data_IF_617413260939
#
_entry.id   IF_617413260939
#
_cell.length_a   1.000
_cell.length_b   1.000
_cell.length_c   1.000
_cell.angle_alpha   90.00
_cell.angle_beta   90.00
_cell.angle_gamma   90.00
#
_symmetry.space_group_name_H-M   'P 1'
#
loop_
_entity.id
_entity.type
_entity.pdbx_description
1 polymer ?
#
# COMPACT_ATOMS: atom_id res chain seq x y z
N UNK A 1 -40.36 3.91 19.60
CA UNK A 1 -39.44 4.40 19.03
C UNK A 1 -38.30 4.82 19.90
N UNK A 2 -38.11 4.36 21.35
CA UNK A 2 -37.08 4.34 22.10
C UNK A 2 -35.86 2.71 21.82
N UNK A 3 -36.86 1.53 21.92
CA UNK A 3 -35.98 0.30 21.66
C UNK A 3 -35.09 0.53 19.85
N UNK A 4 -35.91 1.23 19.07
CA UNK A 4 -34.92 1.50 17.91
C UNK A 4 -33.65 2.05 17.96
N UNK A 5 -34.16 3.13 18.43
CA UNK A 5 -33.00 4.30 18.74
C UNK A 5 -31.96 3.40 19.72
N UNK A 6 -32.03 2.35 21.14
CA UNK A 6 -31.26 1.91 21.36
C UNK A 6 -30.09 0.78 20.41
N UNK A 7 -31.23 -0.10 19.55
CA UNK A 7 -30.64 -0.71 18.47
C UNK A 7 -29.99 -0.09 17.25
N UNK A 8 -29.97 0.90 17.06
CA UNK A 8 -29.34 2.07 16.05
C UNK A 8 -28.12 2.32 16.84
N UNK A 9 -28.13 3.04 17.97
CA UNK A 9 -26.70 3.38 18.74
C UNK A 9 -25.93 2.14 19.11
N UNK A 10 -26.80 1.16 19.56
CA UNK A 10 -25.29 -0.22 19.97
C UNK A 10 -24.88 -0.76 18.65
N UNK A 11 -25.74 -1.18 17.01
CA UNK A 11 -25.33 -0.88 15.92
C UNK A 11 -24.03 -0.14 15.41
N UNK A 12 -24.80 0.96 15.51
CA UNK A 12 -23.99 2.34 14.96
C UNK A 12 -22.51 2.20 15.71
N UNK A 13 -22.79 2.26 17.33
CA UNK A 13 -21.56 2.13 18.04
C UNK A 13 -20.22 0.87 17.51
N UNK A 14 -21.11 -0.17 17.42
CA UNK A 14 -20.55 -1.26 17.41
C UNK A 14 -19.65 -1.35 15.61
N UNK A 15 -20.55 -0.85 14.60
CA UNK A 15 -20.10 -0.84 13.73
C UNK A 15 -19.00 0.62 13.40
N UNK A 16 -18.83 1.46 14.44
CA UNK A 16 -17.73 2.16 14.31
C UNK A 16 -16.67 1.48 15.20
N UNK A 17 -16.70 0.66 15.74
CA UNK A 17 -15.60 0.10 16.47
C UNK A 17 -14.61 -0.74 15.84
N UNK A 18 -15.63 -1.81 15.39
CA UNK A 18 -15.47 -3.16 14.30
C UNK A 18 -14.47 -2.90 12.98
N UNK A 19 -15.20 -1.15 12.40
CA UNK A 19 -14.17 -0.30 11.47
C UNK A 19 -12.84 -0.17 11.50
N UNK A 20 -12.16 -1.23 11.18
CA UNK A 20 -10.36 -1.32 10.28
C UNK A 20 -9.90 -0.07 10.33
N UNK A 21 -10.45 0.59 9.09
CA UNK A 21 -9.87 1.78 8.89
C UNK A 21 -10.39 2.66 9.96
N UNK A 22 -11.55 2.88 10.85
CA UNK A 22 -10.94 3.91 11.80
C UNK A 22 -10.43 3.39 13.11
N UNK A 23 -10.45 2.36 13.85
CA UNK A 23 -9.81 1.99 15.12
C UNK A 23 -8.67 1.09 14.99
N UNK A 24 -8.25 0.56 14.08
CA UNK A 24 -6.80 -0.05 13.84
C UNK A 24 -5.93 1.12 13.54
N UNK A 25 -5.00 1.05 14.74
CA UNK A 25 -3.93 1.86 14.76
C UNK A 25 -2.39 1.24 13.72
N UNK A 26 -2.92 0.24 12.96
CA UNK A 26 -2.65 -0.91 11.76
C UNK A 26 -2.33 -0.43 10.61
N UNK A 27 -3.68 0.47 10.56
CA UNK A 27 -3.52 1.32 8.99
C UNK A 27 -4.05 0.38 7.72
N UNK A 28 -4.64 -0.91 7.71
CA UNK A 28 -5.31 -1.48 7.20
C UNK A 28 -6.09 -0.90 5.77
N UNK A 29 -5.84 -1.46 4.99
CA UNK A 29 -6.78 -1.26 3.52
C UNK A 29 -6.74 0.60 3.04
N UNK A 30 -5.65 1.20 3.87
CA UNK A 30 -5.49 2.90 2.95
C UNK A 30 -5.43 2.59 2.02
N UNK A 31 -3.94 2.30 1.65
CA UNK A 31 -4.16 2.00 -0.09
C UNK A 31 -5.13 2.16 -1.24
N UNK A 32 -6.12 1.32 -0.55
CA UNK A 32 -7.68 1.22 -1.48
C UNK A 32 -8.07 2.17 -0.82
N UNK A 33 -8.33 2.80 -0.03
CA UNK A 33 -9.43 3.91 0.54
C UNK A 33 -8.96 5.01 -0.15
N UNK A 34 -8.02 5.49 0.09
CA UNK A 34 -7.68 6.64 -0.65
C UNK A 34 -7.39 6.83 -2.31
N UNK A 35 -6.79 5.37 -3.03
CA UNK A 35 -7.33 5.68 -4.16
C UNK A 35 -8.65 5.57 -4.83
N UNK A 36 -9.68 4.80 -4.55
CA UNK A 36 -10.77 4.92 -4.79
C UNK A 36 -12.08 5.66 -4.52
N UNK A 37 -11.76 6.64 -3.71
CA UNK A 37 -12.88 7.51 -3.13
C UNK A 37 -12.41 9.04 -3.70
N UNK A 38 -12.27 8.74 -5.19
CA UNK A 38 -12.59 10.07 -5.73
C UNK A 38 -13.74 9.99 -6.35
N UNK A 39 -14.31 9.08 -6.42
CA UNK A 39 -15.84 9.34 -6.85
C UNK A 39 -16.49 8.23 -5.72
N UNK A 40 -18.04 8.66 -5.40
CA UNK A 40 -18.69 7.88 -4.85
C UNK A 40 -19.33 6.42 -5.44
N UNK A 41 -19.62 6.57 -6.65
CA UNK A 41 -19.29 5.20 -7.72
C UNK A 41 -18.81 3.67 -7.57
N UNK A 42 -17.09 4.50 -7.25
CA UNK A 42 -16.27 4.17 -7.24
C UNK A 42 -16.00 2.57 -6.14
N UNK A 43 -16.06 4.04 -4.84
CA UNK A 43 -15.98 3.11 -3.77
C UNK A 43 -16.85 2.45 -3.59
N UNK A 44 -18.44 2.70 -3.78
CA UNK A 44 -19.37 1.83 -4.03
C UNK A 44 -19.15 -0.03 -4.47
N UNK A 45 -18.90 0.51 -5.84
CA UNK A 45 -18.00 -0.72 -6.55
C UNK A 45 -17.21 -1.33 -5.32
N UNK A 46 -16.27 -0.76 -5.25
CA UNK A 46 -15.26 -1.24 -4.53
C UNK A 46 -15.65 -2.29 -3.05
N UNK A 47 -16.06 -1.39 -2.31
CA UNK A 47 -17.29 -1.39 -1.30
C UNK A 47 -18.06 -3.01 -1.25
N UNK A 48 -18.50 -3.24 -2.37
CA UNK A 48 -19.77 -4.60 -2.38
C UNK A 48 -18.79 -5.41 -3.12
N UNK A 49 -17.41 -5.34 -3.98
CA UNK A 49 -16.57 -6.09 -4.46
C UNK A 49 -15.41 -6.65 -3.51
N UNK A 50 -15.05 -6.02 -2.53
CA UNK A 50 -14.67 -6.57 -1.29
C UNK A 50 -15.53 -7.37 -0.31
N UNK A 51 -16.71 -7.05 -0.16
CA UNK A 51 -17.59 -8.07 0.45
C UNK A 51 -17.73 -9.26 -0.01
N UNK A 52 -18.22 -9.15 -1.07
CA UNK A 52 -18.35 -10.58 -1.51
C UNK A 52 -17.27 -10.99 -2.05
N UNK A 53 -16.02 -11.23 -2.49
CA UNK A 53 -14.46 -11.52 -2.75
C UNK A 53 -14.55 -12.41 -1.02
N UNK A 54 -14.55 -10.87 0.03
CA UNK A 54 -14.03 -11.77 1.14
C UNK A 54 -14.92 -12.93 1.84
N UNK A 55 -16.32 -12.43 1.58
CA UNK A 55 -16.98 -13.81 2.12
C UNK A 55 -17.09 -14.96 1.20
N UNK A 56 -17.02 -14.77 0.08
CA UNK A 56 -16.93 -16.07 -1.03
C UNK A 56 -15.38 -16.98 -0.92
N UNK A 57 -14.24 -16.04 -0.96
CA UNK A 57 -13.45 -16.48 -0.88
C UNK A 57 -13.74 -17.25 0.69
N UNK A 58 -13.65 -16.23 1.80
CA UNK A 58 -13.67 -17.59 3.17
C UNK A 58 -14.58 -19.09 3.04
N UNK A 59 -15.71 -18.91 2.26
CA UNK A 59 -16.38 -20.00 1.77
C UNK A 59 -15.63 -21.23 1.63
N UNK A 60 -14.52 -20.96 0.47
CA UNK A 60 -13.67 -21.87 0.03
C UNK A 60 -12.81 -22.65 0.77
N UNK A 61 -11.99 -21.49 1.51
CA UNK A 61 -10.93 -21.56 2.64
C UNK A 61 -11.81 -22.37 3.77
N UNK A 62 -12.80 -22.20 4.07
CA UNK A 62 -12.91 -22.67 5.64
C UNK A 62 -12.54 -24.41 5.74
N UNK A 63 -12.78 -25.06 4.71
CA UNK A 63 -12.83 -26.24 4.54
C UNK A 63 -11.46 -26.74 4.79
N UNK A 64 -10.46 -25.97 4.37
CA UNK A 64 -8.96 -25.81 4.13
C UNK A 64 -8.66 -25.29 5.20
N UNK A 65 -9.17 -24.98 6.66
CA UNK A 65 -9.04 -24.74 7.54
C UNK A 65 -7.51 -25.28 8.33
N UNK A 66 -7.71 -26.37 8.67
CA UNK A 66 -6.82 -27.87 9.01
C UNK A 66 -5.73 -27.29 8.45
N UNK A 67 -5.84 -27.98 6.85
CA UNK A 67 -4.26 -27.67 5.66
C UNK A 67 -3.43 -26.47 6.47
N UNK A 68 -4.55 -25.41 6.89
CA UNK A 68 -4.01 -23.79 6.59
C UNK A 68 -3.67 -23.37 8.08
N UNK A 69 -4.32 -24.07 8.89
CA UNK A 69 -3.53 -23.56 10.13
C UNK A 69 -2.77 -24.58 10.74
N UNK A 70 -2.31 -25.91 10.15
CA UNK A 70 -0.93 -26.54 10.36
C UNK A 70 0.20 -26.22 9.64
N UNK A 71 -0.10 -25.31 8.33
CA UNK A 71 0.64 -24.59 8.12
C UNK A 71 1.34 -23.33 8.86
N UNK A 72 2.90 -22.95 8.76
CA UNK A 72 3.31 -22.26 9.91
C UNK A 72 2.55 -20.45 9.07
N UNK A 73 2.95 -19.84 9.87
CA UNK A 73 2.04 -18.12 9.95
C UNK A 73 2.62 -17.68 8.46
N UNK A 74 3.44 -18.17 8.38
CA UNK A 74 4.67 -17.43 7.29
C UNK A 74 3.70 -18.11 5.65
N UNK A 75 3.27 -19.70 5.75
CA UNK A 75 2.65 -19.92 4.30
C UNK A 75 1.50 -19.83 4.10
N UNK A 76 0.92 -19.74 5.31
CA UNK A 76 -0.64 -19.28 5.54
C UNK A 76 -1.21 -17.97 4.43
N UNK A 77 -0.35 -16.91 4.52
CA UNK A 77 -0.78 -15.14 3.89
C UNK A 77 -0.76 -16.29 2.13
N UNK A 78 0.68 -16.39 1.73
CA UNK A 78 0.36 -16.17 0.40
C UNK A 78 -0.73 -17.68 -0.16
N UNK A 79 -0.98 -18.42 0.70
CA UNK A 79 -2.17 -19.56 0.01
C UNK A 79 -3.33 -18.86 0.26
N UNK A 80 -3.72 -17.91 1.12
CA UNK A 80 -4.90 -17.15 1.07
C UNK A 80 -4.32 -15.87 -0.44
N UNK A 81 -3.79 -15.29 -0.40
CA UNK A 81 -3.64 -14.44 -1.21
C UNK A 81 -3.91 -15.09 -2.86
N UNK A 82 -3.46 -16.49 -2.97
CA UNK A 82 -3.73 -17.41 -4.60
C UNK A 82 -5.60 -17.60 -4.72
N UNK A 83 -5.90 -17.82 -3.18
CA UNK A 83 -7.40 -17.83 -3.02
C UNK A 83 -8.11 -17.34 -3.33
N UNK A 84 -7.83 -16.21 -2.88
CA UNK A 84 -8.47 -14.35 -2.95
C UNK A 84 -8.17 -13.95 -4.46
N UNK A 85 -7.27 -14.25 -5.05
CA UNK A 85 -7.02 -13.81 -6.41
C UNK A 85 -7.87 -14.85 -7.52
N UNK A 86 -7.88 -15.01 -7.38
CA UNK A 86 -9.17 -16.24 -8.20
C UNK A 86 -10.34 -15.57 -8.41
N UNK A 87 -10.86 -15.42 -6.92
CA UNK A 87 -11.79 -14.84 -6.63
C UNK A 87 -12.28 -13.04 -7.47
N UNK A 88 -11.31 -12.40 -6.79
CA UNK A 88 -11.01 -11.28 -7.43
C UNK A 88 -11.64 -11.16 -8.93
N UNK A 89 -10.59 -12.08 -9.78
CA UNK A 89 -10.81 -12.58 -11.23
C UNK A 89 -12.02 -12.65 -11.24
N UNK A 90 -12.80 -13.53 -10.98
CA UNK A 90 -14.79 -13.46 -11.08
C UNK A 90 -15.23 -12.17 -11.09
N UNK A 91 -14.70 -11.78 -9.55
CA UNK A 91 -15.76 -10.27 -9.77
C UNK A 91 -15.45 -9.54 -9.94
N UNK A 92 -13.93 -9.33 -11.13
CA UNK A 92 -13.75 -8.52 -12.14
C UNK A 92 -14.64 -8.70 -13.58
N UNK A 93 -15.23 -10.18 -13.77
CA UNK A 93 -15.54 -10.53 -15.03
C UNK A 93 -17.25 -10.28 -14.63
N UNK A 94 -17.58 -10.33 -13.80
CA UNK A 94 -19.14 -9.75 -13.19
C UNK A 94 -19.07 -8.38 -13.50
N UNK A 95 -18.05 -7.48 -13.22
CA UNK A 95 -18.54 -6.10 -13.06
C UNK A 95 -17.88 -5.46 -14.46
N UNK A 96 -17.36 -6.24 -15.29
CA UNK A 96 -17.09 -6.04 -16.75
C UNK A 96 -18.52 -6.07 -17.56
N UNK A 97 -18.92 -7.44 -17.19
CA UNK A 97 -20.76 -8.01 -17.25
C UNK A 97 -21.90 -6.84 -17.32
N UNK A 98 -21.58 -6.59 -16.18
CA UNK A 98 -23.29 -5.65 -15.38
C UNK A 98 -22.86 -4.13 -15.73
N UNK A 99 -21.48 -3.43 -15.22
CA UNK A 99 -21.41 -2.34 -15.57
C UNK A 99 -19.89 -2.15 -16.09
N UNK A 100 -20.15 -2.10 -17.61
CA UNK A 100 -18.85 -1.79 -18.14
C UNK A 100 -18.24 -0.75 -18.58
N UNK A 101 -18.58 0.49 -18.38
CA UNK A 101 -18.47 1.81 -17.84
C UNK A 101 -17.56 2.03 -16.69
N UNK A 102 -17.74 1.57 -15.90
CA UNK A 102 -17.56 1.30 -14.19
C UNK A 102 -16.05 0.26 -14.21
N UNK A 103 -16.29 -0.53 -14.85
CA UNK A 103 -15.64 -1.67 -14.71
C UNK A 103 -13.93 -1.18 -15.65
N UNK A 104 -14.25 -0.33 -16.93
CA UNK A 104 -13.52 0.48 -17.35
C UNK A 104 -12.69 0.96 -16.77
N UNK A 105 -13.03 2.17 -15.36
CA UNK A 105 -12.42 3.07 -15.13
C UNK A 105 -11.95 2.61 -13.78
N UNK A 106 -11.86 1.35 -13.10
CA UNK A 106 -11.42 0.59 -12.37
C UNK A 106 -10.85 -0.54 -12.08
N UNK A 107 -11.08 -0.60 -13.49
CA UNK A 107 -10.27 -2.41 -13.51
C UNK A 107 -8.62 -2.44 -12.78
N UNK A 108 -7.78 -1.55 -12.92
CA UNK A 108 -6.62 -1.41 -12.08
C UNK A 108 -6.90 -1.21 -10.73
N UNK A 109 -8.03 -0.79 -10.34
CA UNK A 109 -8.13 -1.21 -8.43
C UNK A 109 -9.60 -2.26 -8.27
N UNK A 110 -9.64 -3.10 -9.27
CA UNK A 110 -10.21 -4.12 -8.44
C UNK A 110 -9.04 -5.21 -8.63
N UNK A 111 -7.88 -5.50 -8.99
CA UNK A 111 -7.00 -5.86 -9.08
C UNK A 111 -6.51 -5.85 -7.43
N UNK A 112 -6.18 -4.64 -6.80
CA UNK A 112 -5.83 -4.19 -5.79
C UNK A 112 -6.94 -4.91 -4.13
N UNK A 113 -7.99 -5.44 -4.76
CA UNK A 113 -8.82 -6.03 -4.32
C UNK A 113 -7.85 -7.37 -3.24
N UNK A 114 -7.14 -7.89 -4.28
CA UNK A 114 -6.37 -9.25 -4.01
C UNK A 114 -5.53 -8.76 -2.94
N UNK A 115 -4.44 -7.83 -3.06
CA UNK A 115 -3.99 -7.34 -1.70
C UNK A 115 -4.33 -6.43 -0.64
N UNK A 116 -5.75 -6.23 -0.23
CA UNK A 116 -6.26 -5.41 0.18
C UNK A 116 -6.26 -5.93 1.59
N UNK A 117 -5.40 -5.40 2.56
CA UNK A 117 -5.63 -5.78 4.19
C UNK A 117 -6.33 -6.21 4.53
N UNK A 118 -7.25 -5.52 4.52
CA UNK A 118 -8.24 -6.15 5.09
C UNK A 118 -9.48 -7.25 4.98
N UNK A 119 -9.24 -7.80 3.30
CA UNK A 119 -9.61 -9.22 2.86
C UNK A 119 -8.59 -10.40 3.87
N UNK A 120 -7.57 -10.06 3.73
CA UNK A 120 -6.46 -11.24 4.58
C UNK A 120 -7.12 -11.21 5.83
N UNK A 121 -7.02 -10.04 6.64
CA UNK A 121 -6.93 -10.38 8.31
C UNK A 121 -8.82 -10.30 8.31
N UNK A 122 -9.31 -10.40 7.82
CA UNK A 122 -10.81 -10.67 8.16
C UNK A 122 -10.84 -12.27 7.77
N UNK A 123 -10.35 -13.04 6.65
CA UNK A 123 -10.40 -13.38 6.56
C UNK A 123 -9.10 -15.05 7.18
N UNK A 124 -8.04 -14.25 7.86
CA UNK A 124 -7.40 -14.85 9.01
C UNK A 124 -7.83 -14.71 10.26
N UNK A 125 -8.37 -14.23 10.54
CA UNK A 125 -9.03 -13.89 11.59
C UNK A 125 -10.71 -15.06 11.72
N UNK A 126 -11.27 -14.84 10.64
CA UNK A 126 -12.50 -15.61 10.19
C UNK A 126 -12.11 -17.15 10.83
N UNK A 127 -10.84 -17.67 9.90
CA UNK A 127 -10.32 -18.82 10.60
C UNK A 127 -10.11 -19.91 12.06
N UNK A 128 -10.51 -18.22 13.41
CA UNK A 128 -9.64 -18.95 14.11
C UNK A 128 -11.99 -19.37 15.16
N UNK A 129 -12.78 -18.93 14.23
CA UNK A 129 -14.19 -19.02 15.12
C UNK A 129 -14.57 -20.19 14.06
N UNK A 130 -15.95 -20.85 14.01
CA UNK A 130 -16.94 -21.16 13.45
C UNK A 130 -17.43 -20.57 12.30
N UNK A 131 -17.69 -21.42 11.47
CA UNK A 131 -17.86 -20.91 10.00
C UNK A 131 -19.17 -19.73 9.90
N UNK A 132 -20.09 -19.79 10.18
CA UNK A 132 -21.29 -18.91 10.48
C UNK A 132 -21.09 -17.52 11.22
N UNK A 133 -20.05 -17.89 11.96
CA UNK A 133 -20.05 -16.64 13.23
C UNK A 133 -18.74 -15.77 12.45
N UNK A 134 -17.73 -16.71 11.79
CA UNK A 134 -16.55 -16.18 10.74
C UNK A 134 -17.28 -14.99 9.47
N UNK A 135 -18.49 -15.79 9.05
CA UNK A 135 -19.18 -15.04 8.30
C UNK A 135 -19.99 -13.74 8.90
N UNK A 136 -20.42 -13.93 9.63
CA UNK A 136 -20.97 -12.23 10.48
C UNK A 136 -20.00 -11.12 10.84
N UNK A 137 -18.65 -11.88 11.36
CA UNK A 137 -17.73 -10.97 11.23
C UNK A 137 -16.94 -10.43 10.63
N UNK A 138 -16.62 -10.98 9.49
CA UNK A 138 -16.44 -10.72 8.14
C UNK A 138 -17.68 -9.69 7.20
N UNK A 139 -18.76 -10.45 7.09
CA UNK A 139 -19.45 -9.60 6.83
C UNK A 139 -19.68 -7.96 7.51
N UNK A 140 -19.57 -8.11 8.91
CA UNK A 140 -19.10 -6.57 9.35
C UNK A 140 -18.03 -5.71 9.71
N UNK A 141 -16.92 -6.32 8.98
CA UNK A 141 -15.65 -5.66 9.01
C UNK A 141 -15.79 -4.72 7.45
N UNK A 142 -15.95 -5.99 6.33
CA UNK A 142 -16.18 -5.52 5.16
C UNK A 142 -17.41 -4.36 5.13
N UNK A 143 -18.37 -4.63 5.52
CA UNK A 143 -19.72 -3.22 5.53
C UNK A 143 -18.86 -1.93 6.17
N UNK A 144 -18.36 -2.12 7.31
CA UNK A 144 -17.31 -1.21 7.86
C UNK A 144 -16.83 -0.32 6.95
N UNK A 145 -15.62 -1.13 6.62
CA UNK A 145 -14.84 -0.70 5.44
C UNK A 145 -15.74 -0.01 4.46
N UNK A 146 -17.09 -0.61 3.41
CA UNK A 146 -17.50 -0.14 2.60
C UNK A 146 -18.17 1.45 2.41
N UNK A 147 -18.79 1.19 4.35
CA UNK A 147 -19.14 2.57 5.26
C UNK A 147 -18.32 3.62 4.64
N UNK A 148 -16.95 3.43 5.36
CA UNK A 148 -15.81 4.38 5.44
C UNK A 148 -15.51 4.89 4.41
N UNK A 149 -15.38 3.95 2.79
CA UNK A 149 -15.18 4.32 1.06
C UNK A 149 -16.64 5.40 0.96
N UNK A 150 -17.47 4.88 1.03
CA UNK A 150 -18.95 6.01 0.98
C UNK A 150 -18.78 7.34 1.75
N UNK A 151 -18.22 7.39 2.87
CA UNK A 151 -18.36 8.79 3.66
C UNK A 151 -17.44 9.32 3.19
N UNK A 152 -15.74 8.60 2.95
CA UNK A 152 -14.59 9.69 2.43
C UNK A 152 -15.05 9.92 1.16
N UNK A 153 -15.45 9.23 0.35
CA UNK A 153 -16.39 9.41 -1.19
C UNK A 153 -16.87 11.05 -0.87
N UNK A 154 -18.30 10.90 -0.59
CA UNK A 154 -18.97 11.78 -0.37
C UNK A 154 -18.31 13.29 0.67
N UNK A 155 -17.65 13.00 0.92
CA UNK A 155 -16.84 14.09 1.24
C UNK A 155 -15.69 14.93 0.19
N UNK A 156 -15.24 13.91 -0.56
CA UNK A 156 -14.43 14.43 -1.57
C UNK A 156 -15.13 14.84 -3.08
N UNK A 157 -16.58 13.92 -2.97
CA UNK A 157 -16.61 14.42 -4.97
C UNK A 157 -17.37 15.11 -5.02
N UNK A 158 -18.32 16.38 -4.21
CA UNK A 158 -18.70 17.19 -4.26
C UNK A 158 -17.10 18.78 -4.15
N UNK A 159 -16.07 18.39 -3.17
CA UNK A 159 -15.11 19.24 -3.42
C UNK A 159 -14.39 19.16 -4.38
N UNK A 160 -14.28 17.56 -5.54
CA UNK A 160 -13.30 18.03 -6.27
C UNK A 160 -14.07 18.13 -7.60
N UNK A 161 -15.22 17.61 -7.72
CA UNK A 161 -15.71 17.39 -9.30
C UNK A 161 -17.18 18.14 -9.53
N UNK A 162 -17.30 18.52 -8.29
CA UNK A 162 -19.36 19.59 -8.04
C UNK A 162 -20.34 18.38 -8.06
N UNK A 163 -20.34 17.66 -7.98
CA UNK A 163 -21.11 16.36 -8.62
C UNK A 163 -21.37 15.58 -6.92
N UNK A 164 -22.78 14.67 -6.91
CA UNK A 164 -22.54 13.34 -5.94
C UNK A 164 -23.46 12.40 -7.06
N UNK A 165 -22.85 11.54 -7.31
CA UNK A 165 -23.78 10.61 -8.34
C UNK A 165 -24.41 11.02 -9.31
N UNK A 166 -23.05 11.93 -10.01
CA UNK A 166 -23.72 12.57 -11.44
C UNK A 166 -24.79 13.89 -11.32
N UNK A 167 -25.09 14.07 -10.02
CA UNK A 167 -25.99 15.20 -9.69
C UNK A 167 -24.83 16.43 -9.36
N UNK A 168 -25.30 17.43 -10.18
CA UNK A 168 -24.76 18.87 -9.82
C UNK A 168 -25.15 19.32 -8.29
N UNK A 169 -24.57 19.46 -7.14
CA UNK A 169 -25.02 19.88 -5.97
C UNK A 169 -24.25 21.04 -5.83
N UNK A 170 -22.89 21.71 -6.07
CA UNK A 170 -22.18 22.77 -6.05
C UNK A 170 -23.00 23.64 -7.41
N UNK A 171 -22.96 25.12 -7.20
CA UNK A 171 -22.70 26.11 -8.01
C UNK A 171 -22.03 26.15 -8.98
N UNK A 172 -21.77 26.43 -10.53
CA UNK A 172 -20.84 26.46 -10.73
C UNK A 172 -19.39 27.58 -10.85
N UNK A 173 -19.81 28.73 -9.89
CA UNK A 173 -18.87 29.64 -9.31
C UNK A 173 -17.86 29.10 -7.96
N UNK A 174 -18.74 27.96 -8.12
CA UNK A 174 -17.64 27.02 -6.52
C UNK A 174 -16.05 26.44 -7.38
N UNK A 175 -15.16 27.14 -7.20
CA UNK A 175 -13.85 26.95 -7.98
C UNK A 175 -13.64 25.16 -8.34
N UNK A 176 -13.41 24.29 -8.77
CA UNK A 176 -13.33 22.49 -8.47
C UNK A 176 -12.27 22.57 -8.32
N UNK A 177 -11.97 21.90 -7.22
CA UNK A 177 -10.80 21.60 -6.55
C UNK A 177 -9.58 20.39 -6.90
N UNK A 178 -8.79 20.64 -8.11
CA UNK A 178 -8.33 19.94 -8.48
C UNK A 178 -7.01 18.58 -7.46
N UNK A 179 -7.10 19.90 -6.36
CA UNK A 179 -6.10 18.85 -5.35
C UNK A 179 -7.27 17.82 -4.34
N UNK A 180 -8.14 17.67 -4.27
CA UNK A 180 -9.36 17.08 -3.90
C UNK A 180 -9.83 15.62 -4.52
N UNK A 181 -9.58 15.66 -5.78
CA UNK A 181 -9.31 14.43 -7.00
C UNK A 181 -8.17 13.89 -7.07
N UNK A 182 -7.08 13.86 -6.21
CA UNK A 182 -5.81 13.89 -6.96
C UNK A 182 -5.29 12.82 -5.22
N UNK A 183 -4.41 12.11 -5.21
CA UNK A 183 -3.92 11.21 -4.20
C UNK A 183 -4.10 12.39 -3.20
N UNK A 184 -3.20 13.80 -3.34
CA UNK A 184 -3.28 14.97 -2.55
C UNK A 184 -4.36 14.88 -1.56
N UNK A 185 -5.11 14.81 -1.94
CA UNK A 185 -6.91 15.01 -1.53
C UNK A 185 -7.35 13.98 -0.59
N UNK A 186 -6.90 12.93 -1.19
CA UNK A 186 -7.36 11.51 -0.28
C UNK A 186 -6.52 11.54 1.00
N UNK A 187 -5.52 11.72 0.93
CA UNK A 187 -4.47 12.19 1.93
C UNK A 187 -5.13 12.62 3.41
N UNK A 188 -5.92 13.97 2.88
CA UNK A 188 -5.60 15.47 3.76
C UNK A 188 -7.31 14.66 4.25
N UNK A 189 -8.21 14.42 3.23
CA UNK A 189 -9.95 14.10 3.56
C UNK A 189 -9.68 12.85 4.61
N UNK A 190 -8.71 11.67 4.37
CA UNK A 190 -8.33 10.14 5.69
C UNK A 190 -8.11 11.21 7.01
N UNK A 191 -7.03 12.22 6.54
CA UNK A 191 -6.50 13.03 7.84
C UNK A 191 -7.41 13.60 8.64
N UNK A 192 -8.62 14.13 8.18
CA UNK A 192 -9.47 15.33 8.27
C UNK A 192 -10.44 14.16 8.82
N UNK A 193 -10.63 13.24 8.08
CA UNK A 193 -12.23 12.49 8.88
C UNK A 193 -11.85 11.91 9.97
N UNK A 194 -10.56 11.15 10.02
CA UNK A 194 -9.91 10.41 11.65
C UNK A 194 -9.56 11.19 12.61
N UNK A 195 -9.29 12.95 12.31
CA UNK A 195 -9.25 14.13 13.45
C UNK A 195 -10.79 14.17 13.83
N UNK A 196 -11.83 14.52 12.86
CA UNK A 196 -12.84 14.85 13.51
C UNK A 196 -13.67 13.76 14.26
N UNK A 197 -13.72 12.63 13.80
CA UNK A 197 -14.07 11.52 14.41
C UNK A 197 -13.46 10.83 15.55
N UNK A 198 -12.02 11.51 15.96
CA UNK A 198 -11.56 11.04 16.97
C UNK A 198 -12.20 11.44 18.52
N UNK A 199 -12.47 12.90 18.44
CA UNK A 199 -13.09 12.84 20.01
C UNK A 199 -14.33 11.82 20.27
N UNK A 200 -15.55 11.45 19.34
CA UNK A 200 -16.40 10.76 19.48
C UNK A 200 -15.91 9.39 19.86
N UNK A 201 -14.96 9.06 19.06
CA UNK A 201 -13.97 7.35 19.45
C UNK A 201 -13.64 7.96 20.82
N UNK A 202 -12.95 8.46 21.51
CA UNK A 202 -11.95 8.40 22.45
C UNK A 202 -13.55 8.50 23.50
N UNK A 203 -14.87 9.36 23.65
CA UNK A 203 -15.62 9.41 24.46
C UNK A 203 -16.54 8.38 24.67
N UNK A 204 -16.43 7.20 23.41
CA UNK A 204 -16.92 5.87 23.27
C UNK A 204 -16.13 4.98 23.33
N UNK A 205 -15.04 5.12 24.30
CA UNK A 205 -13.61 4.13 24.57
C UNK A 205 -13.78 3.26 23.93
N UNK A 206 -14.09 3.32 22.47
CA UNK A 206 -13.28 2.47 21.17
C UNK A 206 -11.97 2.40 20.71
N UNK A 207 -10.96 3.67 20.73
CA UNK A 207 -9.64 4.00 20.93
C UNK A 207 -8.96 4.44 22.05
N UNK A 208 -8.16 3.50 22.76
CA UNK A 208 -7.78 3.62 24.10
C UNK A 208 -6.09 4.96 23.59
N UNK A 209 -6.24 6.04 24.46
CA UNK A 209 -4.98 7.01 24.12
C UNK A 209 -3.56 5.94 23.99
N UNK A 210 -2.91 6.07 22.81
CA UNK A 210 -1.50 5.44 22.68
C UNK A 210 -0.68 5.93 23.28
N UNK A 211 -0.70 4.92 24.72
CA UNK A 211 0.73 5.31 25.49
C UNK A 211 1.45 5.87 24.68
N UNK A 212 2.19 7.14 24.80
CA UNK A 212 3.43 7.96 24.09
C UNK A 212 4.58 6.67 24.53
N UNK A 213 4.75 6.18 23.16
CA UNK A 213 5.90 5.19 23.37
C UNK A 213 7.02 5.58 23.70
N UNK A 214 7.06 6.56 24.57
CA UNK A 214 8.53 7.47 25.43
C UNK A 214 9.40 5.84 25.45
N UNK A 215 10.00 5.54 24.36
CA UNK A 215 11.49 5.16 24.47
C UNK A 215 12.52 6.15 25.27
N UNK A 216 12.34 6.70 25.74
CA UNK A 216 13.53 7.60 26.42
C UNK A 216 13.17 6.92 28.03
N UNK A 217 12.19 6.46 28.17
CA UNK A 217 12.17 6.34 29.88
C UNK A 217 12.54 5.14 30.72
N UNK A 218 13.06 3.94 29.63
CA UNK A 218 13.47 3.01 30.32
C UNK A 218 15.08 2.71 31.18
N UNK A 219 15.42 3.68 31.01
CA UNK A 219 17.03 4.34 31.49
C UNK A 219 16.82 4.80 33.08
N UNK A 220 15.28 5.31 33.48
CA UNK A 220 15.34 5.82 34.81
C UNK A 220 15.15 5.41 35.99
N UNK A 221 15.61 3.93 35.98
CA UNK A 221 15.86 3.47 37.78
C UNK A 221 17.13 3.43 38.04
N UNK A 222 17.87 4.76 38.54
CA UNK A 222 18.45 4.71 39.70
C UNK A 222 18.56 5.86 40.10
N UNK A 223 18.64 6.78 41.31
CA UNK A 223 18.04 8.14 41.60
C UNK A 223 19.87 8.68 41.60
N UNK A 224 19.47 10.05 40.44
CA UNK A 224 20.40 11.23 40.92
C UNK A 224 19.20 12.09 39.89
N UNK A 225 19.52 13.22 39.95
CA UNK A 225 18.78 14.45 39.74
C UNK A 225 18.88 14.48 38.00
N UNK A 226 18.05 14.77 37.09
CA UNK A 226 18.21 14.99 35.24
C UNK A 226 19.22 16.04 35.59
N UNK A 227 20.10 15.82 35.17
CA UNK A 227 21.12 16.62 34.48
C UNK A 227 20.33 16.87 33.05
N UNK A 228 20.80 18.48 32.57
CA UNK A 228 20.20 19.20 31.12
C UNK A 228 20.63 17.96 30.14
N UNK A 229 19.63 17.78 29.35
CA UNK A 229 19.84 16.59 28.06
C UNK A 229 21.10 17.47 27.08
N UNK A 230 22.15 16.92 27.43
CA UNK A 230 23.65 17.16 26.50
C UNK A 230 22.84 17.50 24.73
N UNK A 231 22.80 18.34 24.37
CA UNK A 231 22.92 18.45 23.00
C UNK A 231 24.00 16.85 22.36
N UNK A 232 23.15 15.92 22.04
CA UNK A 232 24.47 14.91 21.49
C UNK A 232 24.86 16.02 20.01
N UNK A 233 25.54 16.30 20.11
CA UNK A 233 26.32 16.66 18.55
C UNK A 233 26.64 15.57 18.25
N UNK A 234 26.01 14.86 16.71
CA UNK A 234 26.29 14.28 15.83
C UNK A 234 27.14 13.85 15.43
N UNK A 235 28.52 13.78 15.70
CA UNK A 235 29.99 13.23 15.30
C UNK A 235 29.70 12.52 14.33
N UNK A 236 29.37 12.68 13.06
CA UNK A 236 29.46 11.99 12.30
C UNK A 236 30.94 11.00 12.89
N UNK A 237 30.80 9.42 12.47
CA UNK A 237 32.22 8.95 13.01
C UNK A 237 32.96 8.87 11.46
N UNK A 238 34.31 8.91 11.51
CA UNK A 238 35.72 9.26 10.54
C UNK A 238 34.84 7.69 9.20
N UNK A 239 35.00 6.45 9.99
CA UNK A 239 34.41 5.67 9.11
C UNK A 239 32.70 5.90 8.38
N UNK A 240 31.89 6.63 8.85
CA UNK A 240 30.71 6.74 8.63
C UNK A 240 31.16 8.03 7.14
N UNK A 241 31.69 9.23 7.69
CA UNK A 241 32.31 10.05 6.51
C UNK A 241 32.98 9.07 5.58
N UNK A 242 34.20 8.65 5.69
CA UNK A 242 34.87 7.79 4.57
C UNK A 242 33.91 6.92 3.59
N UNK A 243 32.84 6.52 4.48
CA UNK A 243 31.88 5.32 3.57
C UNK A 243 31.29 6.32 2.45
N UNK A 244 30.48 7.74 3.00
CA UNK A 244 30.24 8.21 2.06
C UNK A 244 31.01 8.92 0.94
N UNK A 245 31.81 9.43 1.18
CA UNK A 245 33.07 10.07 0.30
C UNK A 245 33.51 8.55 -0.36
N UNK A 246 33.92 7.69 -0.19
CA UNK A 246 33.83 5.96 -1.26
C UNK A 246 32.66 6.00 -2.02
N UNK A 247 31.41 6.23 -1.43
CA UNK A 247 30.07 6.10 -2.40
C UNK A 247 30.00 7.74 -3.45
N UNK A 248 30.41 8.54 -2.46
CA UNK A 248 30.14 10.10 -3.86
C UNK A 248 31.26 9.45 -5.10
N UNK A 249 32.44 9.23 -4.87
CA UNK A 249 33.33 9.01 -5.46
C UNK A 249 33.57 7.65 -6.66
N UNK A 250 32.64 6.45 -6.14
CA UNK A 250 32.66 5.37 -6.77
C UNK A 250 30.97 6.10 -7.93
N UNK A 251 30.06 7.19 -7.35
CA UNK A 251 29.69 7.47 -7.94
C UNK A 251 29.58 8.84 -9.49
N UNK A 252 30.81 9.77 -8.80
CA UNK A 252 31.25 10.36 -9.58
C UNK A 252 31.92 9.35 -10.80
N UNK A 253 33.00 8.25 -10.46
CA UNK A 253 33.38 7.24 -11.21
C UNK A 253 32.92 6.56 -12.41
N UNK A 254 31.68 6.30 -12.16
CA UNK A 254 30.57 5.38 -12.55
C UNK A 254 29.95 7.01 -13.81
N UNK A 255 29.41 7.98 -13.39
CA UNK A 255 29.31 8.59 -14.30
C UNK A 255 30.25 9.12 -15.24
N UNK A 256 31.77 9.24 -14.92
CA UNK A 256 32.64 9.58 -15.82
C UNK A 256 32.99 8.36 -16.69
N UNK A 257 32.83 6.90 -16.43
CA UNK A 257 32.61 6.12 -16.55
C UNK A 257 31.65 6.00 -18.12
N UNK A 258 30.54 6.67 -17.79
CA UNK A 258 29.22 6.18 -18.59
C UNK A 258 29.55 7.19 -19.76
N UNK A 259 29.96 8.84 -19.52
CA UNK A 259 30.39 9.74 -20.57
C UNK A 259 31.53 9.27 -21.66
N UNK A 260 32.52 8.72 -20.88
CA UNK A 260 33.70 7.82 -22.50
C UNK A 260 32.98 7.04 -23.20
N UNK A 261 31.64 5.94 -23.23
CA UNK A 261 31.31 5.09 -23.93
C UNK A 261 30.63 5.40 -24.73
N UNK A 262 30.64 5.42 -25.47
CA UNK A 262 29.31 6.56 -26.60
C UNK A 262 27.87 5.78 -26.15
N UNK A 263 28.12 4.12 -26.52
CA UNK A 263 27.13 3.36 -26.81
C UNK A 263 26.13 2.70 -25.38
N UNK A 264 26.71 3.13 -23.97
CA UNK A 264 26.54 3.41 -22.41
C UNK A 264 25.89 4.60 -22.42
N UNK A 265 26.55 5.82 -22.76
CA UNK A 265 25.84 7.49 -23.04
C UNK A 265 24.50 7.14 -23.52
N UNK A 266 24.52 6.58 -24.38
CA UNK A 266 23.35 6.90 -25.29
C UNK A 266 22.29 5.95 -24.61
N UNK A 267 22.71 4.36 -24.00
CA UNK A 267 21.63 3.95 -23.16
C UNK A 267 20.97 4.92 -22.01
N UNK A 268 22.22 5.32 -21.01
CA UNK A 268 22.05 6.33 -19.77
C UNK A 268 20.97 7.68 -20.18
N UNK A 269 21.10 8.08 -21.61
CA UNK A 269 20.22 9.22 -22.23
C UNK A 269 18.86 8.72 -22.32
N UNK A 270 18.54 7.68 -22.16
CA UNK A 270 17.03 6.68 -22.23
C UNK A 270 16.51 6.40 -21.35
N UNK A 271 17.42 5.87 -20.07
CA UNK A 271 16.92 5.15 -19.07
C UNK A 271 16.77 6.05 -17.76
N UNK A 272 17.58 6.93 -18.01
CA UNK A 272 17.56 8.13 -16.85
C UNK A 272 16.47 9.02 -16.68
N UNK A 273 15.72 9.39 -17.75
CA UNK A 273 14.05 10.00 -17.39
C UNK A 273 13.57 9.07 -17.22
N UNK A 274 13.25 8.16 -17.84
CA UNK A 274 12.36 6.70 -17.22
C UNK A 274 12.49 6.46 -15.93
N UNK A 275 13.33 6.59 -15.13
CA UNK A 275 13.84 6.25 -13.64
C UNK A 275 13.38 7.61 -12.88
N UNK A 276 13.96 8.73 -13.44
CA UNK A 276 13.39 9.80 -12.61
C UNK A 276 12.19 10.29 -12.65
N UNK A 277 11.62 9.83 -14.03
CA UNK A 277 9.81 9.64 -14.11
C UNK A 277 9.16 9.05 -13.03
N UNK A 278 9.46 7.58 -12.69
CA UNK A 278 9.43 6.96 -11.43
C UNK A 278 9.35 7.05 -10.51
N UNK A 279 10.72 7.66 -10.33
CA UNK A 279 11.66 8.27 -9.14
C UNK A 279 10.59 9.39 -8.49
N UNK A 280 10.24 10.69 -9.15
CA UNK A 280 9.74 11.92 -8.90
C UNK A 280 8.27 11.93 -9.32
N UNK A 281 7.59 11.47 -10.57
CA UNK A 281 6.72 11.98 -10.93
C UNK A 281 5.52 10.93 -11.03
N UNK A 282 6.01 9.61 -11.46
CA UNK A 282 4.79 8.41 -11.35
C UNK A 282 5.13 7.34 -10.14
N UNK A 283 5.34 8.35 -9.29
CA UNK A 283 5.49 7.28 -7.89
C UNK A 283 4.05 6.72 -7.46
N UNK A 284 4.71 5.26 -6.99
CA UNK A 284 3.63 4.38 -7.15
C UNK A 284 2.90 4.56 -5.40
N UNK A 285 3.76 5.63 -4.43
CA UNK A 285 3.92 5.68 -3.26
C UNK A 285 2.60 7.27 -3.02
N UNK A 286 3.17 8.27 -3.55
CA UNK A 286 2.30 9.49 -3.50
C UNK A 286 1.41 9.55 -4.65
N UNK A 287 1.92 9.24 -5.58
CA UNK A 287 1.04 9.31 -6.94
C UNK A 287 -0.39 8.27 -7.24
N UNK A 288 0.12 6.85 -6.97
CA UNK A 288 -0.78 5.71 -6.88
C UNK A 288 -1.20 5.48 -5.27
N UNK A 289 -0.83 5.65 -4.53
CA UNK A 289 -1.18 5.42 -2.96
C UNK A 289 -0.94 3.70 -2.94
N UNK A 290 0.05 3.21 -3.64
CA UNK A 290 0.44 2.42 -2.71
C UNK A 290 1.39 1.89 -1.81
N UNK A 291 1.20 1.22 -1.11
CA UNK A 291 2.35 0.08 -0.52
C UNK A 291 2.65 1.55 0.74
N UNK A 292 1.29 1.95 1.44
CA UNK A 292 1.30 3.04 2.37
C UNK A 292 1.16 2.27 3.94
N UNK A 293 0.47 0.83 3.67
CA UNK A 293 0.10 0.32 4.86
C UNK A 293 1.73 -0.05 5.27
N UNK A 294 2.66 -0.67 5.25
CA UNK A 294 4.11 -0.77 5.62
C UNK A 294 4.80 0.52 5.75
N UNK A 295 5.00 1.84 5.48
CA UNK A 295 5.22 2.55 5.29
C UNK A 295 4.83 3.35 6.45
N UNK A 296 3.29 3.27 6.78
CA UNK A 296 3.49 4.58 7.84
C UNK A 296 3.30 3.73 9.24
N UNK A 297 4.05 2.12 9.21
CA UNK A 297 3.99 1.31 10.53
C UNK A 297 5.54 1.49 10.55
N UNK A 298 6.51 1.52 9.54
CA UNK A 298 7.94 1.59 9.85
C UNK A 298 8.56 2.73 9.50
N UNK A 299 7.82 4.20 9.64
CA UNK A 299 8.68 5.13 9.36
C UNK A 299 8.48 5.53 11.34
N UNK A 300 7.79 5.02 11.90
CA UNK A 300 8.14 4.76 13.43
C UNK A 300 9.65 5.05 14.08
N UNK A 301 10.72 4.02 13.52
CA UNK A 301 12.33 4.04 13.33
C UNK A 301 12.87 4.01 12.39
N UNK A 302 13.92 5.17 12.37
CA UNK A 302 14.80 5.67 10.94
C UNK A 302 15.86 4.15 10.93
N UNK A 303 15.91 3.69 11.68
CA UNK A 303 17.40 2.70 11.53
C UNK A 303 15.87 0.88 10.57
N UNK A 304 14.52 1.28 11.27
CA UNK A 304 13.77 0.15 10.47
C UNK A 304 13.63 0.99 9.22
N UNK A 305 13.35 1.93 8.84
CA UNK A 305 12.58 2.83 7.35
C UNK A 305 14.10 2.39 6.60
N UNK A 306 15.35 2.68 6.37
CA UNK A 306 16.32 2.70 5.54
C UNK A 306 16.54 0.92 4.90
N UNK A 307 16.57 0.20 5.92
CA UNK A 307 17.17 -1.18 6.01
C UNK A 307 15.51 -2.34 5.33
N UNK A 308 14.67 -1.48 5.88
CA UNK A 308 13.09 -1.63 4.64
C UNK A 308 13.30 -1.55 3.24
N UNK A 309 13.65 0.04 3.50
CA UNK A 309 13.72 0.48 2.08
C UNK A 309 14.65 -0.22 0.62
N UNK A 310 15.62 -0.06 1.39
CA UNK A 310 16.65 -1.34 0.28
C UNK A 310 16.05 -2.64 0.59
N UNK A 311 15.21 -3.28 1.31
CA UNK A 311 14.96 -4.99 0.56
C UNK A 311 13.83 -4.65 -0.14
N UNK A 312 12.95 -3.50 0.05
CA UNK A 312 12.00 -3.53 -1.09
C UNK A 312 12.51 -2.64 -2.42
N UNK A 313 13.30 -2.35 -2.45
CA UNK A 313 13.97 -2.14 -3.91
C UNK A 313 14.51 -3.12 -4.62
N UNK A 314 15.82 -4.07 -3.56
CA UNK A 314 16.09 -5.11 -4.16
C UNK A 314 14.79 -6.10 -4.50
N UNK A 315 13.37 -6.47 -3.99
CA UNK A 315 12.40 -7.45 -4.38
C UNK A 315 11.85 -6.45 -5.33
N UNK A 316 11.81 -5.65 -5.64
CA UNK A 316 9.96 -5.20 -6.44
C UNK A 316 11.13 -4.77 -7.63
N UNK A 317 12.54 -4.58 -7.84
CA UNK A 317 13.28 -4.36 -9.10
C UNK A 317 13.46 -5.78 -9.62
N UNK A 318 13.81 -7.09 -8.50
CA UNK A 318 14.03 -8.91 -9.38
C UNK A 318 12.67 -9.05 -9.91
N UNK A 319 11.77 -8.94 -9.12
CA UNK A 319 10.44 -9.32 -9.29
C UNK A 319 9.75 -9.05 -10.11
N UNK A 320 9.69 -7.70 -10.47
CA UNK A 320 9.34 -7.12 -11.76
C UNK A 320 10.29 -7.54 -13.04
N UNK A 321 10.98 -8.07 -13.07
CA UNK A 321 12.01 -8.79 -13.99
C UNK A 321 11.43 -9.95 -13.86
N UNK A 322 11.45 -10.89 -13.27
CA UNK A 322 10.85 -12.20 -13.27
C UNK A 322 9.78 -12.23 -13.79
N UNK A 323 8.73 -11.44 -13.27
CA UNK A 323 7.29 -11.05 -13.91
C UNK A 323 7.65 -10.96 -15.46
N UNK A 324 8.14 -9.94 -15.76
CA UNK A 324 8.33 -9.73 -17.54
C UNK A 324 8.63 -10.97 -17.73
N UNK A 325 9.71 -11.76 -17.84
CA UNK A 325 9.85 -12.97 -18.30
C UNK A 325 8.92 -13.92 -18.27
N UNK A 326 8.20 -14.03 -16.92
CA UNK A 326 6.98 -15.04 -17.35
C UNK A 326 5.84 -14.58 -17.79
N UNK A 327 5.81 -13.39 -17.89
CA UNK A 327 4.66 -12.74 -18.96
C UNK A 327 4.66 -12.83 -20.50
N UNK A 328 5.77 -12.57 -21.00
CA UNK A 328 5.88 -12.37 -22.35
C UNK A 328 6.51 -13.86 -22.56
N UNK A 329 6.66 -14.80 -21.79
CA UNK A 329 7.83 -16.18 -22.21
C UNK A 329 6.39 -17.13 -22.34
N UNK A 330 5.75 -16.97 -21.10
CA UNK A 330 4.33 -18.28 -20.59
C UNK A 330 3.29 -17.85 -20.82
N UNK A 331 2.96 -16.33 -20.41
CA UNK A 331 1.32 -16.44 -20.74
C UNK A 331 0.79 -15.58 -21.48
N UNK A 332 2.17 -14.66 -22.90
CA UNK A 332 1.57 -14.40 -24.05
C UNK A 332 1.96 -15.71 -24.75
N UNK A 333 2.92 -16.66 -24.96
CA UNK A 333 3.04 -17.42 -25.82
C UNK A 333 1.95 -18.45 -25.71
N UNK A 334 1.54 -18.80 -24.06
CA UNK A 334 0.75 -19.58 -24.36
C UNK A 334 -0.84 -19.17 -25.14
N UNK A 335 -1.45 -17.87 -24.59
CA UNK A 335 -2.07 -17.38 -24.97
C UNK A 335 -2.29 -17.01 -26.43
N UNK A 336 -1.20 -16.93 -27.19
CA UNK A 336 -1.02 -17.16 -28.51
C UNK A 336 -1.67 -18.96 -29.02
N UNK A 337 -1.13 -19.76 -28.16
CA UNK A 337 -1.30 -20.92 -28.50
C UNK A 337 -2.85 -21.26 -28.35
N UNK A 338 -3.27 -21.20 -27.44
CA UNK A 338 -4.81 -21.10 -26.69
C UNK A 338 -5.64 -20.51 -27.88
N UNK A 339 -5.53 -19.41 -28.41
CA UNK A 339 -6.42 -18.98 -29.27
C UNK A 339 -5.68 -19.32 -30.49
N UNK A 340 -5.14 -20.08 -31.35
CA UNK A 340 -5.22 -20.90 -32.26
C UNK A 340 -6.27 -22.38 -32.33
N UNK A 341 -6.63 -22.60 -31.09
CA UNK A 341 -7.37 -23.99 -30.71
C UNK A 341 -8.66 -23.75 -30.53
N UNK A 342 -9.22 -22.67 -29.82
CA UNK A 342 -10.19 -22.37 -29.10
C UNK A 342 -11.09 -20.68 -30.16
N UNK A 343 -12.10 -20.43 -30.47
CA UNK A 343 -13.23 -19.89 -31.11
C UNK A 343 -13.32 -18.87 -30.08
N UNK A 344 -12.95 -18.66 -28.55
CA UNK A 344 -13.17 -17.45 -27.64
C UNK A 344 -12.38 -16.47 -27.84
N UNK A 345 -12.99 -15.30 -27.80
CA UNK A 345 -11.73 -14.53 -27.94
C UNK A 345 -11.50 -13.58 -26.98
N UNK A 346 -11.48 -14.40 -25.71
CA UNK A 346 -11.01 -13.85 -24.22
C UNK A 346 -9.38 -14.30 -24.46
N UNK A 347 -9.00 -13.55 -24.05
CA UNK A 347 -7.07 -13.39 -24.05
C UNK A 347 -6.58 -14.25 -22.77
N UNK A 348 -5.81 -15.06 -22.22
CA UNK A 348 -5.54 -15.85 -21.10
C UNK A 348 -4.64 -15.05 -20.50
N UNK A 349 -3.97 -13.75 -21.22
CA UNK A 349 -2.98 -12.67 -20.54
C UNK A 349 -4.02 -11.79 -19.71
N UNK A 350 -5.10 -11.75 -19.74
CA UNK A 350 -5.94 -10.49 -19.37
C UNK A 350 -6.77 -11.29 -18.06
N UNK A 351 -6.79 -12.42 -17.85
CA UNK A 351 -7.61 -13.26 -16.69
C UNK A 351 -6.03 -13.14 -15.54
N UNK A 352 -5.39 -14.18 -15.64
CA UNK A 352 -4.46 -14.86 -15.67
C UNK A 352 -2.98 -14.15 -14.84
N UNK A 353 -2.69 -13.01 -15.19
CA UNK A 353 -1.37 -12.23 -15.05
C UNK A 353 -1.08 -11.92 -13.83
N UNK A 354 -2.44 -11.34 -12.98
CA UNK A 354 -2.56 -11.35 -11.47
C UNK A 354 -2.16 -12.22 -10.69
N UNK A 355 -2.67 -13.34 -10.98
CA UNK A 355 -2.41 -14.94 -10.01
C UNK A 355 -1.02 -15.49 -10.45
N UNK A 356 -0.47 -14.98 -11.91
CA UNK A 356 0.50 -15.44 -11.84
C UNK A 356 2.07 -14.45 -11.57
N UNK A 357 1.70 -13.69 -11.13
CA UNK A 357 2.69 -12.34 -10.86
C UNK A 357 2.90 -12.51 -9.19
N UNK A 358 1.59 -12.61 -8.51
CA UNK A 358 1.39 -13.20 -6.96
C UNK A 358 1.76 -14.28 -6.84
N UNK A 359 2.03 -15.79 -7.48
CA UNK A 359 2.43 -16.52 -7.27
C UNK A 359 3.89 -17.01 -7.77
N UNK A 360 4.62 -15.90 -8.34
CA UNK A 360 6.02 -15.50 -9.31
C UNK A 360 6.20 -14.52 -7.52
N UNK A 361 6.14 -13.75 -7.33
CA UNK A 361 6.41 -13.01 -6.22
C UNK A 361 6.57 -13.80 -5.06
N UNK A 362 5.15 -14.58 -4.64
CA UNK A 362 5.52 -15.88 -3.80
C UNK A 362 6.39 -16.62 -3.55
N UNK A 363 6.96 -17.11 -4.38
CA UNK A 363 8.11 -18.21 -5.00
C UNK A 363 9.57 -17.65 -4.76
N UNK A 364 9.88 -16.38 -5.08
CA UNK A 364 11.04 -15.82 -5.40
C UNK A 364 11.56 -15.28 -3.90
N UNK A 365 10.02 -14.31 -3.09
CA UNK A 365 10.15 -14.14 -2.00
C UNK A 365 10.64 -15.23 -1.08
N UNK A 366 10.00 -16.21 -1.30
CA UNK A 366 9.95 -17.60 0.31
C UNK A 366 11.37 -17.98 -0.55
N UNK A 367 12.04 -18.25 -1.73
CA UNK A 367 13.57 -18.58 -1.70
C UNK A 367 14.19 -17.24 -1.31
N UNK A 368 13.77 -16.15 -1.49
CA UNK A 368 15.27 -15.38 -0.82
C UNK A 368 15.05 -15.59 0.65
N UNK A 369 13.91 -15.95 1.23
CA UNK A 369 13.80 -16.13 2.87
C UNK A 369 14.42 -17.08 3.21
N UNK A 370 14.53 -17.79 2.35
CA UNK A 370 15.59 -19.47 2.62
C UNK A 370 16.89 -19.06 2.47
N UNK A 371 16.97 -18.52 1.20
CA UNK A 371 18.48 -18.03 0.91
C UNK A 371 19.26 -17.20 2.19
N UNK A 372 18.57 -15.68 3.12
CA UNK A 372 18.90 -15.07 3.62
C UNK A 372 19.34 -15.92 4.77
N UNK A 373 18.38 -16.91 5.40
CA UNK A 373 18.73 -16.97 6.28
C UNK A 373 19.86 -18.22 6.58
N UNK A 374 20.19 -18.78 5.28
CA UNK A 374 21.41 -19.42 5.47
C UNK A 374 22.77 -18.50 5.20
N UNK A 375 22.63 -17.45 4.61
CA UNK A 375 23.78 -16.83 3.71
C UNK A 375 24.15 -15.54 4.59
N UNK A 376 22.87 -14.98 5.55
CA UNK A 376 22.96 -13.83 5.93
C UNK A 376 21.89 -13.68 7.19
N UNK A 377 22.49 -14.57 8.21
CA UNK A 377 21.43 -14.71 9.65
C UNK A 377 21.63 -13.37 9.98
N UNK A 378 22.29 -12.67 10.10
CA UNK A 378 22.49 -11.54 10.88
C UNK A 378 21.42 -10.19 10.35
N UNK A 379 21.28 -10.34 9.06
CA UNK A 379 20.55 -9.28 8.36
C UNK A 379 19.14 -10.08 8.77
N UNK A 380 18.90 -11.22 8.35
CA UNK A 380 17.68 -12.35 8.34
C UNK A 380 16.81 -12.27 9.91
N UNK A 381 17.46 -12.02 11.16
CA UNK A 381 17.18 -11.68 12.70
C UNK A 381 16.69 -10.27 12.81
N UNK A 382 17.34 -9.20 12.33
CA UNK A 382 16.48 -8.16 12.26
C UNK A 382 15.85 -7.92 11.43
N UNK A 383 15.41 -8.38 9.90
CA UNK A 383 14.82 -8.23 8.75
C UNK A 383 13.56 -9.40 8.63
N UNK A 384 13.23 -10.55 9.34
CA UNK A 384 12.93 -11.71 9.28
C UNK A 384 11.39 -11.56 9.41
N UNK A 385 11.08 -10.78 9.96
CA UNK A 385 9.72 -10.59 10.11
C UNK A 385 8.81 -9.63 9.07
N UNK A 386 9.62 -8.93 8.43
CA UNK A 386 9.52 -8.08 7.26
C UNK A 386 9.53 -8.66 5.90
N UNK A 387 10.55 -9.67 5.61
CA UNK A 387 10.77 -10.52 4.67
C UNK A 387 9.30 -11.16 3.96
N UNK A 388 8.83 -12.14 4.84
CA UNK A 388 6.53 -11.78 4.51
C UNK A 388 6.02 -10.58 4.35
N UNK A 389 6.24 -9.58 4.82
CA UNK A 389 5.27 -8.41 4.86
C UNK A 389 5.17 -7.81 3.64
N UNK A 390 6.50 -7.89 2.67
CA UNK A 390 6.89 -7.87 1.34
C UNK A 390 6.38 -8.73 0.82
N UNK A 391 5.94 -10.29 0.57
CA UNK A 391 5.37 -10.65 -0.30
C UNK A 391 4.03 -9.96 -0.56
N UNK A 392 3.24 -9.16 0.07
CA UNK A 392 2.10 -8.97 0.57
C UNK A 392 2.25 -7.16 0.12
N UNK A 393 3.35 -6.70 -0.06
CA UNK A 393 3.19 -5.12 0.09
C UNK A 393 2.83 -5.45 -1.82
N UNK A 394 1.79 -4.27 -1.43
CA UNK A 394 1.15 -3.34 -2.50
C UNK A 394 2.14 -3.74 -4.09
N UNK A 395 3.36 -2.38 -2.96
CA UNK A 395 4.49 -2.08 -3.94
C UNK A 395 4.99 -3.03 -4.87
N UNK A 396 5.14 -4.39 -4.03
CA UNK A 396 6.01 -5.05 -5.05
C UNK A 396 4.69 -5.65 -6.25
N UNK A 397 3.53 -6.25 -5.59
CA UNK A 397 2.75 -6.03 -7.02
C UNK A 397 2.76 -5.26 -8.10
N UNK A 398 1.82 -4.14 -7.90
CA UNK A 398 1.97 -3.08 -8.43
C UNK A 398 3.07 -2.18 -9.43
N UNK A 399 4.15 -2.38 -9.27
CA UNK A 399 5.73 -2.62 -9.81
C UNK A 399 5.38 -3.44 -11.21
N UNK A 400 5.13 -4.48 -10.38
CA UNK A 400 4.57 -5.04 -12.31
C UNK A 400 3.35 -5.05 -12.61
N UNK A 401 2.06 -5.14 -12.17
CA UNK A 401 1.14 -5.18 -12.75
C UNK A 401 0.46 -3.69 -13.63
N UNK A 402 1.37 -2.19 -13.04
CA UNK A 402 1.76 -0.78 -13.80
C UNK A 402 2.31 -1.25 -14.76
N UNK A 403 3.54 -1.78 -15.55
CA UNK A 403 4.61 -1.82 -16.01
C UNK A 403 4.45 -2.58 -17.13
N UNK A 404 4.26 -3.95 -16.63
CA UNK A 404 4.34 -5.03 -17.88
C UNK A 404 3.47 -5.04 -18.58
N UNK A 405 1.48 -4.84 -18.39
CA UNK A 405 0.70 -4.94 -19.33
C UNK A 405 0.66 -3.69 -20.16
N UNK A 406 1.33 -2.76 -19.59
CA UNK A 406 1.62 -1.55 -20.92
C UNK A 406 2.16 -1.63 -22.51
N UNK A 407 3.08 -3.26 -22.41
CA UNK A 407 4.01 -3.56 -23.38
C UNK A 407 5.53 -3.34 -23.47
N UNK A 408 5.86 -3.05 -21.75
CA UNK A 408 7.07 -1.78 -21.99
C UNK A 408 8.27 -3.11 -22.05
N UNK A 409 9.45 -2.95 -22.54
CA UNK A 409 10.67 -3.68 -23.09
C UNK A 409 11.20 -4.24 -21.39
N UNK A 410 11.87 -5.45 -21.16
CA UNK A 410 12.42 -5.48 -20.23
C UNK A 410 13.44 -4.89 -19.90
N UNK A 411 14.22 -3.97 -20.28
CA UNK A 411 15.16 -3.03 -20.10
C UNK A 411 14.36 -1.94 -19.17
N UNK A 412 13.06 -1.65 -19.90
CA UNK A 412 12.51 -0.18 -19.55
C UNK A 412 11.29 -0.79 -18.14
N UNK A 413 11.12 -1.63 -17.81
CA UNK A 413 10.44 -2.28 -17.25
C UNK A 413 11.16 -2.85 -15.88
N UNK A 414 12.55 -2.90 -16.04
CA UNK A 414 13.19 -3.14 -14.95
C UNK A 414 13.82 -2.00 -14.11
N UNK A 415 14.21 -1.16 -14.95
CA UNK A 415 14.98 0.38 -14.52
C UNK A 415 13.44 0.84 -13.53
N UNK A 416 12.26 0.89 -14.48
CA UNK A 416 10.74 1.17 -14.04
C UNK A 416 10.88 1.08 -12.40
N UNK A 417 10.98 -0.19 -12.33
CA UNK A 417 10.52 -1.12 -10.98
C UNK A 417 11.72 -0.30 -10.02
N UNK A 418 12.99 -0.57 -10.36
CA UNK A 418 14.27 0.00 -9.56
C UNK A 418 13.99 1.88 -8.91
N UNK A 419 13.04 2.56 -9.87
CA UNK A 419 12.51 3.63 -9.73
C UNK A 419 11.00 3.96 -8.39
N UNK A 420 10.47 2.99 -8.72
CA UNK A 420 9.85 2.69 -8.04
C UNK A 420 9.84 2.53 -6.44
N UNK A 421 10.96 1.63 -6.17
CA UNK A 421 11.54 0.98 -4.62
C UNK A 421 12.54 1.49 -4.75
N UNK A 422 13.05 2.95 -5.41
CA UNK A 422 13.95 4.24 -5.00
C UNK A 422 12.64 5.10 -4.03
N UNK A 423 11.72 5.46 -4.68
CA UNK A 423 10.67 6.43 -4.42
C UNK A 423 9.92 5.65 -3.27
N UNK A 424 10.05 4.39 -3.05
CA UNK A 424 9.55 4.37 -1.98
C UNK A 424 10.32 4.59 -0.17
N UNK A 425 11.91 3.93 -0.85
CA UNK A 425 13.17 4.32 0.47
C UNK A 425 12.90 5.82 0.91
N UNK A 426 13.02 6.56 -0.13
CA UNK A 426 12.63 8.06 0.25
C UNK A 426 11.47 8.19 0.30
N UNK A 427 10.67 8.06 0.42
CA UNK A 427 9.19 8.37 1.10
C UNK A 427 9.02 7.82 2.29
N UNK A 428 9.37 6.71 2.86
CA UNK A 428 9.86 6.24 4.03
C UNK A 428 10.98 6.71 5.33
N UNK A 429 12.27 7.27 4.68
CA UNK A 429 13.21 7.74 5.18
C UNK A 429 12.86 9.53 5.44
N UNK A 430 12.53 10.09 4.65
CA UNK A 430 11.49 11.07 5.17
C UNK A 430 10.62 11.08 6.11
N UNK A 431 9.33 10.36 5.47
CA UNK A 431 8.73 10.58 6.55
C UNK A 431 8.72 10.15 8.24
N UNK A 432 9.96 8.41 8.26
CA UNK A 432 10.39 9.02 9.48
C UNK A 432 11.42 9.67 10.33
N UNK A 433 12.49 10.45 9.66
CA UNK A 433 12.87 11.87 9.86
C UNK A 433 11.72 12.73 10.42
N UNK A 434 10.83 13.18 9.40
CA UNK A 434 9.54 13.90 9.94
C UNK A 434 9.21 13.33 11.46
N UNK A 435 8.73 12.58 11.41
CA UNK A 435 8.23 11.92 12.69
C UNK A 435 9.11 12.11 14.07
N UNK A 436 10.53 11.97 13.73
CA UNK A 436 11.42 12.08 15.12
C UNK A 436 11.43 13.53 15.34
N UNK A 437 11.33 14.74 14.41
CA UNK A 437 11.31 15.80 14.87
C UNK A 437 10.13 16.31 15.48
N UNK A 438 9.02 15.49 15.99
CA UNK A 438 8.30 15.58 16.80
C UNK A 438 8.10 16.82 17.90
N UNK A 439 8.63 17.79 18.01
CA UNK A 439 9.54 18.27 19.33
C UNK A 439 7.98 19.45 19.81
N UNK A 440 6.74 19.50 18.96
CA UNK A 440 5.74 20.35 19.17
C UNK A 440 3.96 19.72 19.15
N UNK A 441 3.83 18.39 18.65
CA UNK A 441 2.49 18.00 19.15
C UNK A 441 1.82 16.95 20.11
N UNK A 442 0.84 17.61 21.13
CA UNK A 442 0.48 16.91 21.97
C UNK A 442 -0.08 15.36 22.28
N UNK A 443 0.36 14.46 21.90
CA UNK A 443 -0.24 13.00 21.74
C UNK A 443 -1.80 12.78 22.23
N UNK A 444 -2.03 14.14 23.57
CA UNK A 444 -3.69 13.98 23.73
C UNK A 444 -4.35 13.92 22.93
N UNK A 445 -3.99 15.16 21.28
CA UNK A 445 -4.76 15.67 20.47
C UNK A 445 -4.98 14.73 19.23
N UNK A 446 -3.83 14.56 18.50
CA UNK A 446 -3.55 13.49 17.56
C UNK A 446 -3.05 12.35 17.39
N UNK A 447 -3.50 11.61 16.44
CA UNK A 447 -3.01 10.08 16.61
C UNK A 447 -1.60 10.16 16.14
N UNK A 448 -0.42 9.76 16.28
CA UNK A 448 0.85 9.04 15.49
C UNK A 448 0.28 8.99 13.78
N UNK A 449 -0.11 8.56 13.34
CA UNK A 449 -0.61 7.72 12.00
C UNK A 449 -1.43 8.84 11.64
N UNK A 450 -2.45 9.54 12.21
CA UNK A 450 -3.00 10.34 11.25
C UNK A 450 -2.14 11.39 11.08
N UNK A 451 -1.10 12.31 11.72
CA UNK A 451 -0.36 12.90 11.89
C UNK A 451 0.61 12.61 10.48
N UNK A 452 1.32 11.77 10.35
CA UNK A 452 1.56 10.83 9.03
C UNK A 452 1.22 10.68 8.06
N UNK A 453 -0.46 10.78 8.08
CA UNK A 453 -1.10 10.90 6.61
C UNK A 453 -1.23 11.85 6.50
N UNK A 454 -1.26 13.27 7.19
CA UNK A 454 -0.79 14.18 6.76
C UNK A 454 0.28 14.65 6.52
N UNK A 455 1.50 14.27 6.40
CA UNK A 455 2.38 14.82 6.31
C UNK A 455 3.08 14.12 4.68
N UNK A 456 2.10 13.11 4.81
CA UNK A 456 2.45 12.11 3.08
C UNK A 456 1.60 12.67 2.50
N UNK A 457 0.55 13.47 2.60
CA UNK A 457 -0.20 14.23 2.23
C UNK A 457 0.08 15.93 1.39
N UNK A 458 1.09 16.42 2.56
CA UNK A 458 2.00 17.18 2.60
C UNK A 458 3.30 17.09 1.29
N UNK A 459 3.58 16.08 1.66
CA UNK A 459 4.75 15.66 0.18
C UNK A 459 4.18 15.38 -0.50
N UNK A 460 2.86 14.40 -0.75
CA UNK A 460 2.28 14.06 -2.34
C UNK A 460 2.03 15.69 -2.69
N UNK A 461 1.47 16.70 -2.24
CA UNK A 461 0.97 17.96 -2.81
C UNK A 461 2.82 19.05 -3.14
N UNK A 462 3.65 18.62 -2.71
CA UNK A 462 5.08 19.01 -2.97
C UNK A 462 5.37 18.41 -4.37
N UNK A 463 5.32 17.03 -4.49
CA UNK A 463 5.61 16.34 -5.85
C UNK A 463 4.66 16.55 -6.66
N UNK A 464 3.43 16.42 -6.58
CA UNK A 464 2.38 16.76 -7.70
C UNK A 464 3.06 17.78 -8.41
N UNK A 465 3.15 19.43 -7.44
CA UNK A 465 3.24 20.46 -7.86
C UNK A 465 4.52 20.80 -8.76
N UNK A 466 5.88 19.74 -8.20
CA UNK A 466 7.27 19.81 -9.08
C UNK A 466 6.74 19.49 -10.39
N UNK A 467 5.79 18.36 -10.31
CA UNK A 467 5.42 16.98 -11.30
C UNK A 467 4.78 17.87 -12.33
N UNK A 468 4.21 19.46 -12.21
CA UNK A 468 3.11 20.37 -13.43
C UNK A 468 5.03 21.13 -13.82
N UNK A 469 5.82 21.48 -13.10
CA UNK A 469 6.45 22.33 -13.95
C UNK A 469 7.46 21.58 -14.87
N UNK A 470 7.08 21.60 -16.15
CA UNK A 470 7.53 20.42 -17.08
C UNK A 470 8.91 21.32 -16.86
N UNK A 471 9.92 20.42 -16.54
CA UNK A 471 11.26 20.13 -16.23
C UNK A 471 12.28 19.37 -17.97
N UNK A 472 11.25 18.87 -18.79
CA UNK A 472 11.67 18.23 -19.56
C UNK A 472 10.80 17.91 -20.70
#
# INVERSE_FOLDING_TARGET
MVGLKRHIRKTSKFFLRDNLILTAGAGLGFCSSLAVTNKLENSLTMGLGVLFVTMGSFALVYPFKRLISTAGTHHKISLLMIIVSVFVAIFGFFAQAFVPEIAASIKAYIDLITTNCIVLAAISEGLTVDFWEAQKKILKACMGYAFALVLLAFLREPLGFGTVMGFSVLPEAFPRTVLMITPVGGFFALAGFRLLLRPFLLKARIVYQEAASCECAATATNGSNPAPASREKIEISKKTLITIGLGVCLFISIIVHIQTNPTLHTQFLIFLPILLNALFFDGIVLSKLLGICPLLNKSRQIDAAWKMGVAVIIVTTLSTSLNWVIYNSVLIKGSNLIAKYSPLSVRLEEIFYLTVFIVTIAVFVQTLSVLLRKFARAVYEEMGQFLELITVNCIVLASATFTIPTGASFMVSTVTALGYGLHWLMVVVWLALLRRQRLFVPTNAWDEDTIAILLLGVMAAIFTGIGMISIF
#
